data_IF_050336688846
#
_entry.id   IF_050336688846
#
_cell.length_a   1.000
_cell.length_b   1.000
_cell.length_c   1.000
_cell.angle_alpha   90.00
_cell.angle_beta   90.00
_cell.angle_gamma   90.00
#
_symmetry.space_group_name_H-M   'P 1'
#
loop_
_entity.id
_entity.type
_entity.pdbx_description
1 polymer ?
#
# COMPACT_ATOMS: atom_id res chain seq x y z
N UNK A 1 6.30 2.98 -0.19
CA UNK A 1 5.97 1.56 0.54
C UNK A 1 7.60 1.27 0.08
N UNK A 2 7.68 0.96 2.08
CA UNK A 2 9.53 0.31 2.25
C UNK A 2 9.23 -1.34 1.68
N UNK A 3 10.33 -1.77 1.09
CA UNK A 3 10.31 -3.30 0.71
C UNK A 3 11.39 -3.58 1.57
N UNK A 4 11.02 -3.86 2.81
CA UNK A 4 11.88 -4.50 4.05
C UNK A 4 12.71 -5.52 3.43
N UNK A 5 12.49 -7.07 2.61
CA UNK A 5 13.08 -7.95 2.48
C UNK A 5 13.96 -7.52 1.44
N UNK A 6 13.81 -6.76 0.78
CA UNK A 6 14.86 -6.11 -0.33
C UNK A 6 16.09 -5.25 0.68
N UNK A 7 15.81 -4.83 1.56
CA UNK A 7 16.94 -4.31 3.08
C UNK A 7 17.31 -5.20 3.69
N UNK A 8 16.90 -6.68 3.42
CA UNK A 8 16.61 -7.56 4.69
C UNK A 8 18.36 -8.29 3.58
N UNK A 9 17.90 -8.26 2.09
CA UNK A 9 18.81 -9.17 1.13
C UNK A 9 20.19 -8.15 0.98
N UNK A 10 20.26 -6.70 1.06
CA UNK A 10 21.76 -6.31 1.10
C UNK A 10 22.18 -5.96 2.61
N UNK A 11 21.36 -6.38 3.80
CA UNK A 11 22.19 -6.47 4.87
C UNK A 11 22.74 -7.82 5.26
N UNK A 12 22.79 -9.23 4.04
CA UNK A 12 23.26 -10.20 4.08
C UNK A 12 24.37 -9.95 3.13
N UNK A 13 23.85 -9.71 2.38
CA UNK A 13 24.73 -9.82 0.60
C UNK A 13 24.31 -8.07 -0.17
N UNK A 14 25.48 -7.32 0.58
CA UNK A 14 25.23 -6.09 -0.35
C UNK A 14 25.46 -5.83 -1.36
N UNK A 15 25.46 -5.17 -2.42
CA UNK A 15 25.28 -4.90 -3.70
C UNK A 15 25.90 -3.57 -3.55
N UNK A 16 27.02 -2.82 -4.69
CA UNK A 16 27.39 -1.69 -5.04
C UNK A 16 26.46 -0.74 -5.13
N UNK A 17 26.35 0.12 -4.50
CA UNK A 17 25.80 1.18 -4.76
C UNK A 17 25.41 2.29 -6.25
N UNK A 18 24.27 2.11 -6.34
CA UNK A 18 23.65 2.39 -8.20
C UNK A 18 23.10 4.14 -8.13
N UNK A 19 23.76 4.47 -9.36
CA UNK A 19 21.99 5.56 -8.88
C UNK A 19 21.19 5.44 -8.71
N UNK A 20 20.36 6.11 -8.16
CA UNK A 20 18.53 5.80 -8.57
C UNK A 20 18.01 5.72 -9.74
N UNK A 21 17.14 4.95 -10.22
CA UNK A 21 16.66 4.86 -11.24
C UNK A 21 14.86 5.86 -10.68
N UNK A 22 15.13 7.15 -11.77
CA UNK A 22 14.05 7.73 -11.71
C UNK A 22 12.82 6.83 -12.40
N UNK A 23 11.27 6.56 -11.46
CA UNK A 23 10.41 5.65 -12.94
C UNK A 23 9.95 6.46 -13.54
N UNK A 24 9.38 5.62 -14.88
CA UNK A 24 8.57 6.40 -16.30
C UNK A 24 7.67 7.21 -15.26
N UNK A 25 6.54 6.76 -15.07
CA UNK A 25 5.99 7.23 -14.28
C UNK A 25 5.45 7.06 -12.84
N UNK A 26 3.90 6.54 -12.38
CA UNK A 26 3.56 6.93 -11.18
C UNK A 26 2.69 5.16 -11.37
N UNK A 27 3.04 4.77 -10.04
CA UNK A 27 1.80 3.44 -9.75
C UNK A 27 0.53 4.04 -9.95
N UNK A 28 -0.36 3.59 -10.81
CA UNK A 28 -1.70 3.91 -10.61
C UNK A 28 -2.38 2.84 -9.59
N UNK A 29 -2.69 2.54 -8.63
CA UNK A 29 -4.24 2.21 -8.04
C UNK A 29 -5.45 2.89 -8.49
N UNK A 30 -6.14 1.92 -8.85
CA UNK A 30 -7.49 2.22 -9.33
C UNK A 30 -8.34 1.94 -8.98
N UNK A 31 -9.68 2.30 -8.41
CA UNK A 31 -10.76 1.83 -7.32
C UNK A 31 -11.77 1.84 -8.62
N UNK A 32 -11.67 0.86 -9.60
CA UNK A 32 -12.46 0.45 -10.36
C UNK A 32 -14.25 0.88 -10.49
N UNK A 33 -14.38 -0.02 -8.77
CA UNK A 33 -15.96 0.01 -8.30
C UNK A 33 -15.68 0.68 -7.03
N UNK A 34 -16.75 1.44 -6.18
CA UNK A 34 -17.43 1.36 -4.76
C UNK A 34 -17.81 0.23 -4.06
N UNK A 35 -18.52 -0.75 -4.79
CA UNK A 35 -19.30 -1.39 -4.35
C UNK A 35 -18.47 -2.58 -3.17
N UNK A 36 -18.65 -3.02 -2.61
CA UNK A 36 -17.49 -4.06 -2.02
C UNK A 36 -18.70 -5.49 -1.12
N UNK A 37 -18.79 -6.35 -0.85
CA UNK A 37 -19.30 -7.03 -0.19
C UNK A 37 -18.93 -7.62 1.53
N UNK A 38 -18.32 -6.10 1.55
CA UNK A 38 -18.02 -6.45 2.87
C UNK A 38 -18.06 -4.76 3.49
N UNK A 39 -17.74 -4.72 5.10
CA UNK A 39 -18.38 -3.38 5.46
C UNK A 39 -16.99 -2.92 6.43
N UNK A 40 -15.61 -3.00 6.17
CA UNK A 40 -13.94 -3.20 6.96
C UNK A 40 -14.70 -1.69 8.00
N UNK A 41 -14.31 -1.83 9.33
CA UNK A 41 -13.62 -0.48 9.91
C UNK A 41 -12.65 0.12 9.51
N UNK A 42 -11.74 -0.09 8.78
CA UNK A 42 -10.59 0.93 8.22
C UNK A 42 -10.57 1.07 6.54
N UNK A 43 -11.64 1.04 6.40
CA UNK A 43 -12.37 1.28 4.46
C UNK A 43 -12.13 2.81 4.47
N UNK A 44 -11.15 3.15 3.53
CA UNK A 44 -11.22 4.21 2.77
C UNK A 44 -11.87 4.61 2.17
N UNK A 45 -12.50 3.93 1.46
CA UNK A 45 -13.65 4.46 0.51
C UNK A 45 -14.65 4.44 0.52
N UNK A 46 -14.79 3.97 2.19
CA UNK A 46 -16.37 3.79 2.85
C UNK A 46 -17.27 2.84 2.01
N UNK A 47 -16.67 1.68 1.38
CA UNK A 47 -17.66 1.29 0.39
C UNK A 47 -18.65 0.02 1.31
N UNK A 48 -19.68 -0.12 0.65
CA UNK A 48 -20.85 -1.25 1.11
C UNK A 48 -21.44 -1.59 -0.67
N UNK A 49 -22.41 -2.66 0.08
CA UNK A 49 -22.88 -3.91 -0.74
C UNK A 49 -23.92 -3.11 -1.12
N UNK A 50 -23.74 -1.62 -1.98
CA UNK A 50 -25.02 -0.69 -2.64
C UNK A 50 -24.71 -0.57 -4.29
N UNK A 51 -24.99 0.05 -5.28
CA UNK A 51 -24.68 0.47 -6.28
C UNK A 51 -24.43 1.86 -6.11
N UNK A 52 -23.69 2.28 -6.69
CA UNK A 52 -22.90 3.60 -6.82
C UNK A 52 -23.29 4.41 -8.07
N UNK A 53 -24.27 5.15 -7.96
CA UNK A 53 -24.42 5.92 -9.33
C UNK A 53 -23.19 6.60 -9.75
N UNK A 54 -22.64 6.55 -11.00
CA UNK A 54 -21.83 7.84 -11.96
C UNK A 54 -20.12 7.30 -12.16
N UNK A 55 -20.05 5.47 -11.75
CA UNK A 55 -19.00 5.18 -12.01
C UNK A 55 -18.05 5.17 -13.17
N UNK A 56 -17.43 5.42 -13.99
CA UNK A 56 -16.54 5.22 -15.30
C UNK A 56 -17.31 3.42 -15.73
N UNK A 57 -17.76 4.01 -16.85
CA UNK A 57 -18.07 2.92 -18.26
C UNK A 57 -16.71 2.20 -18.06
N UNK A 58 -17.06 0.93 -18.52
CA UNK A 58 -16.07 0.58 -19.52
C UNK A 58 -15.36 0.94 -21.00
N UNK A 59 -15.73 1.71 -21.74
CA UNK A 59 -15.29 2.50 -22.58
C UNK A 59 -14.28 3.63 -22.10
N UNK A 60 -15.03 4.31 -21.02
CA UNK A 60 -14.24 5.22 -20.41
C UNK A 60 -12.97 5.10 -19.94
N UNK A 61 -13.33 3.90 -18.80
CA UNK A 61 -11.81 3.24 -18.61
C UNK A 61 -10.70 2.76 -19.28
N UNK A 62 -11.02 1.93 -20.98
CA UNK A 62 -10.28 1.99 -21.77
C UNK A 62 -9.75 3.10 -22.53
N UNK A 63 -10.01 4.62 -22.54
CA UNK A 63 -9.82 5.33 -23.04
C UNK A 63 -8.53 6.01 -21.95
N UNK A 64 -9.27 6.37 -20.09
CA UNK A 64 -7.71 6.59 -19.42
C UNK A 64 -6.93 5.57 -19.53
N UNK A 65 -6.46 4.50 -19.72
CA UNK A 65 -6.00 3.16 -19.87
C UNK A 65 -4.97 4.08 -21.16
N UNK A 66 -5.55 4.34 -22.10
CA UNK A 66 -4.60 5.13 -23.77
C UNK A 66 -4.11 5.68 -23.23
N UNK A 67 -4.24 6.66 -22.19
CA UNK A 67 -3.44 7.64 -21.68
C UNK A 67 -2.26 7.31 -20.74
N UNK A 68 -2.76 6.63 -19.91
CA UNK A 68 -1.69 6.17 -18.78
C UNK A 68 -0.48 5.17 -19.38
N UNK A 69 -0.59 4.59 -20.72
CA UNK A 69 0.08 3.95 -21.42
C UNK A 69 1.37 4.93 -22.08
N UNK A 70 0.08 5.93 -22.88
CA UNK A 70 0.85 6.95 -23.39
C UNK A 70 1.89 8.14 -21.85
N UNK A 71 1.61 8.12 -21.20
CA UNK A 71 2.26 8.56 -19.87
C UNK A 71 3.02 7.44 -19.40
N UNK A 72 4.04 6.56 -19.75
CA UNK A 72 4.36 5.67 -19.32
C UNK A 72 3.78 4.95 -18.09
N UNK A 73 2.92 5.47 -17.59
CA UNK A 73 2.63 4.77 -16.35
C UNK A 73 3.30 2.75 -16.06
N UNK A 74 3.87 2.20 -15.65
CA UNK A 74 4.49 1.22 -15.79
C UNK A 74 3.43 0.04 -15.08
N UNK A 75 2.64 0.42 -13.66
CA UNK A 75 1.77 -0.21 -12.87
C UNK A 75 0.65 -0.23 -12.96
N UNK A 76 -0.67 -0.60 -12.64
CA UNK A 76 -1.65 -0.47 -12.57
C UNK A 76 -2.16 -1.84 -11.20
N UNK A 77 -2.60 -1.20 -10.27
CA UNK A 77 -3.64 -2.12 -9.30
C UNK A 77 -4.99 -1.75 -9.20
N UNK A 78 -5.51 -2.88 -10.06
CA UNK A 78 -6.67 -2.76 -9.96
C UNK A 78 -7.61 -3.12 -8.44
N UNK A 79 -8.41 -2.27 -8.01
CA UNK A 79 -8.95 -2.25 -6.53
C UNK A 79 -9.73 -1.96 -6.92
N UNK A 80 -11.01 -1.24 -5.71
CA UNK A 80 -12.14 -0.56 -5.73
C UNK A 80 -12.63 -0.96 -4.06
N UNK A 81 -14.05 -1.18 -4.12
CA UNK A 81 -14.74 -1.54 -3.06
C UNK A 81 -14.24 -2.90 -2.89
N UNK A 82 -14.79 -3.86 -3.45
CA UNK A 82 -14.29 -5.35 -4.23
C UNK A 82 -14.33 -5.56 -5.52
N UNK A 83 -13.16 -5.42 -6.68
CA UNK A 83 -12.87 -5.59 -8.13
C UNK A 83 -13.56 -6.07 -8.87
N UNK A 84 -13.47 -7.63 -7.87
CA UNK A 84 -14.47 -9.05 -8.54
C UNK A 84 -15.77 -8.82 -8.36
N UNK A 85 -16.78 -8.01 -7.98
CA UNK A 85 -18.14 -7.46 -8.34
C UNK A 85 -18.12 -6.93 -9.42
N UNK A 86 -16.69 -5.56 -10.39
CA UNK A 86 -17.18 -5.36 -11.53
C UNK A 86 -17.11 -5.81 -12.53
N UNK A 87 -18.18 -5.64 -13.23
CA UNK A 87 -19.24 -6.77 -14.59
C UNK A 87 -17.80 -6.91 -15.26
N UNK A 88 -17.16 -6.19 -15.50
CA UNK A 88 -15.88 -6.72 -16.70
C UNK A 88 -14.84 -6.48 -16.08
N UNK A 89 -14.13 -6.55 -14.64
CA UNK A 89 -13.10 -6.60 -14.06
C UNK A 89 -11.81 -7.66 -15.14
N UNK A 90 -12.23 -8.63 -15.79
CA UNK A 90 -12.07 -9.70 -16.13
C UNK A 90 -11.21 -8.66 -17.85
N UNK A 91 -11.86 -8.42 -18.50
CA UNK A 91 -11.98 -8.22 -19.96
C UNK A 91 -11.05 -6.16 -19.62
N UNK A 92 -11.61 -5.65 -18.64
CA UNK A 92 -10.22 -4.81 -17.89
C UNK A 92 -8.89 -5.23 -18.18
N UNK A 93 -8.81 -6.22 -17.31
CA UNK A 93 -7.33 -7.08 -17.26
C UNK A 93 -7.00 -7.29 -18.20
N UNK A 94 -7.39 -7.96 -18.90
CA UNK A 94 -7.13 -8.60 -19.90
C UNK A 94 -6.38 -7.36 -20.59
N UNK A 95 -7.06 -6.50 -20.88
CA UNK A 95 -6.80 -5.42 -21.70
C UNK A 95 -5.43 -4.64 -21.08
N UNK A 96 -5.54 -4.50 -20.20
CA UNK A 96 -4.12 -3.54 -19.21
C UNK A 96 -3.03 -4.92 -19.58
N UNK A 97 -3.25 -5.89 -19.32
CA UNK A 97 -1.51 -7.06 -19.59
C UNK A 97 -1.73 -6.83 -21.33
N UNK A 98 -2.30 -7.01 -22.15
CA UNK A 98 -1.75 -6.86 -23.72
C UNK A 98 -1.52 -5.40 -24.11
N UNK A 99 -1.91 -4.44 -23.11
CA UNK A 99 -1.06 -3.06 -23.37
C UNK A 99 -0.24 -3.27 -23.03
N UNK A 100 0.43 -4.24 -22.20
CA UNK A 100 2.07 -4.25 -21.37
C UNK A 100 2.26 -3.41 -19.70
N UNK A 101 0.99 -3.57 -19.07
CA UNK A 101 1.22 -2.90 -18.03
C UNK A 101 1.55 -4.12 -17.00
N UNK A 102 1.98 -3.58 -15.87
CA UNK A 102 2.21 -5.04 -14.76
C UNK A 102 1.21 -4.87 -14.11
N UNK A 103 -0.20 -5.63 -13.82
CA UNK A 103 -1.01 -5.61 -13.76
C UNK A 103 -1.47 -6.25 -12.20
N UNK A 104 -1.71 -5.88 -11.08
CA UNK A 104 -1.85 -6.74 -10.17
C UNK A 104 -3.80 -6.37 -9.57
N UNK A 105 -4.04 -7.07 -8.83
CA UNK A 105 -5.50 -6.95 -8.05
C UNK A 105 -5.28 -6.92 -6.59
N UNK A 106 -6.07 -6.20 -6.17
CA UNK A 106 -5.97 -5.86 -4.71
C UNK A 106 -7.82 -6.07 -4.34
N UNK A 107 -7.75 -7.51 -3.97
CA UNK A 107 -8.83 -8.00 -3.54
C UNK A 107 -9.15 -8.18 -2.00
N UNK A 108 -10.33 -8.67 -1.25
CA UNK A 108 -11.11 -8.55 -0.20
C UNK A 108 -10.73 -10.68 -0.20
N UNK A 109 -10.45 -11.00 -0.68
CA UNK A 109 -10.47 -12.70 -1.16
C UNK A 109 -11.52 -13.24 -1.58
N UNK A 110 -12.53 -12.71 -0.64
CA UNK A 110 -14.01 -13.87 -0.92
C UNK A 110 -14.55 -14.45 -1.96
N UNK A 111 -14.56 -13.53 -2.84
CA UNK A 111 -15.16 -13.69 -4.09
C UNK A 111 -14.40 -14.64 -5.19
N UNK A 112 -12.79 -15.03 -4.65
CA UNK A 112 -11.55 -16.07 -5.47
C UNK A 112 -12.80 -17.51 -5.29
N UNK A 113 -13.26 -17.94 -6.29
CA UNK A 113 -13.57 -19.43 -6.03
C UNK A 113 -13.49 -20.52 -7.54
N UNK A 114 -13.98 -21.55 -7.07
CA UNK A 114 -14.04 -22.25 -8.53
C UNK A 114 -14.43 -22.07 -9.78
N UNK A 115 -15.35 -21.35 -9.49
CA UNK A 115 -16.02 -21.31 -10.67
C UNK A 115 -15.25 -19.82 -11.51
N UNK A 116 -14.39 -19.21 -10.85
CA UNK A 116 -13.79 -18.12 -11.53
C UNK A 116 -11.78 -17.80 -11.77
N UNK A 117 -11.72 -19.35 -10.89
CA UNK A 117 -10.20 -19.19 -10.80
C UNK A 117 -9.95 -19.44 -11.94
N UNK A 118 -10.19 -20.17 -12.65
CA UNK A 118 -9.95 -20.13 -14.35
C UNK A 118 -9.35 -18.57 -15.24
N UNK A 119 -10.42 -18.26 -15.21
CA UNK A 119 -10.43 -17.17 -15.46
C UNK A 119 -9.49 -16.01 -15.16
N UNK A 120 -9.59 -15.98 -14.20
CA UNK A 120 -8.32 -14.75 -12.84
C UNK A 120 -6.98 -15.90 -13.41
N UNK A 121 -6.68 -17.29 -13.36
CA UNK A 121 -5.21 -17.30 -13.63
C UNK A 121 -5.04 -17.10 -15.03
N UNK A 122 -6.32 -17.18 -16.54
CA UNK A 122 -5.74 -16.58 -17.59
C UNK A 122 -5.36 -15.16 -17.89
N UNK A 123 -5.83 -14.48 -16.98
CA UNK A 123 -5.52 -13.27 -17.04
C UNK A 123 -3.99 -12.55 -16.55
N UNK A 124 -3.41 -13.48 -16.47
CA UNK A 124 -1.63 -13.77 -15.25
C UNK A 124 -1.87 -12.75 -15.03
N UNK A 125 -2.16 -12.40 -13.77
CA UNK A 125 -1.96 -10.76 -12.56
C UNK A 125 -0.61 -11.40 -12.25
N UNK A 126 0.19 -10.29 -12.31
CA UNK A 126 1.59 -10.89 -11.65
C UNK A 126 1.66 -10.22 -10.17
N UNK A 127 0.45 -10.24 -9.49
CA UNK A 127 0.15 -10.70 -8.02
C UNK A 127 -1.16 -9.98 -7.75
N UNK A 128 -2.24 -11.08 -6.72
CA UNK A 128 -3.14 -10.77 -6.28
C UNK A 128 -2.97 -10.64 -4.90
N UNK A 129 -3.38 -9.41 -4.07
CA UNK A 129 -3.25 -8.60 -2.42
C UNK A 129 -4.27 -9.13 -1.89
N UNK A 130 -4.64 -9.95 -1.41
CA UNK A 130 -5.47 -10.68 -0.37
C UNK A 130 -5.70 -10.07 1.00
N UNK A 131 -6.56 -9.80 1.44
CA UNK A 131 -6.32 -9.06 2.81
C UNK A 131 -6.84 -10.08 3.75
N UNK A 132 -6.07 -10.07 4.75
CA UNK A 132 -6.21 -10.82 5.81
C UNK A 132 -5.69 -9.63 7.28
N UNK A 133 -6.43 -9.45 8.36
CA UNK A 133 -6.61 -8.39 9.20
C UNK A 133 -6.54 -9.32 10.53
N UNK A 134 -6.36 -10.49 10.93
CA UNK A 134 -6.12 -10.98 11.90
C UNK A 134 -6.62 -12.24 11.53
N UNK A 135 -6.70 -13.57 12.70
CA UNK A 135 -6.98 -14.56 12.08
C UNK A 135 -8.40 -15.36 12.90
N UNK A 136 -9.38 -16.20 12.32
CA UNK A 136 -10.80 -16.24 12.21
C UNK A 136 -11.39 -15.10 12.54
N UNK A 137 -11.93 -15.50 14.16
CA UNK A 137 -12.81 -14.13 14.66
C UNK A 137 -12.45 -12.61 14.64
N UNK A 138 -10.80 -12.95 14.95
CA UNK A 138 -10.69 -10.86 14.56
C UNK A 138 -10.60 -10.43 13.04
N UNK A 139 -10.10 -11.45 12.67
CA UNK A 139 -10.68 -11.08 10.66
C UNK A 139 -11.93 -10.48 10.47
N UNK A 140 -13.06 -11.57 11.17
CA UNK A 140 -14.36 -11.33 10.88
C UNK A 140 -15.23 -10.06 11.43
N UNK A 141 -14.43 -9.83 12.38
CA UNK A 141 -15.18 -8.68 13.33
C UNK A 141 -14.56 -7.62 12.82
N UNK A 142 -12.71 -7.55 12.11
CA UNK A 142 -12.60 -6.11 11.86
C UNK A 142 -13.13 -6.23 10.52
N UNK A 143 -13.22 -7.08 9.37
CA UNK A 143 -14.20 -6.79 8.16
C UNK A 143 -15.77 -6.66 8.39
N UNK A 144 -16.25 -6.99 9.65
CA UNK A 144 -17.35 -6.78 9.69
C UNK A 144 -18.63 -7.98 9.00
N UNK A 145 -17.98 -9.50 8.94
CA UNK A 145 -18.38 -10.29 8.19
C UNK A 145 -18.26 -11.56 8.48
N UNK A 146 -18.85 -12.81 9.21
CA UNK A 146 -18.80 -14.05 9.41
C UNK A 146 -18.26 -14.99 8.67
N UNK A 147 -17.80 -15.62 8.61
CA UNK A 147 -16.89 -16.68 7.99
C UNK A 147 -15.73 -15.87 6.58
N UNK A 148 -15.49 -14.30 6.86
CA UNK A 148 -14.77 -13.87 5.50
C UNK A 148 -13.54 -13.97 5.59
N UNK A 149 -12.92 -14.51 6.79
CA UNK A 149 -11.43 -14.99 7.02
C UNK A 149 -11.72 -16.49 5.90
N UNK A 150 -12.20 -17.50 6.56
CA UNK A 150 -12.21 -18.81 5.62
C UNK A 150 -12.32 -18.41 4.38
N UNK A 151 -12.58 -17.84 4.12
CA UNK A 151 -13.28 -17.45 2.22
C UNK A 151 -12.54 -16.68 1.58
N UNK A 152 -11.59 -15.76 2.44
CA UNK A 152 -10.79 -15.21 2.39
C UNK A 152 -8.72 -16.05 1.85
N UNK A 153 -9.30 -16.93 3.22
CA UNK A 153 -8.05 -17.95 3.00
C UNK A 153 -7.93 -19.02 1.87
N UNK A 154 -9.29 -19.47 1.78
CA UNK A 154 -9.54 -20.61 0.51
C UNK A 154 -9.33 -19.54 -0.44
N UNK A 155 -9.72 -18.34 -0.93
CA UNK A 155 -9.13 -17.77 -2.18
C UNK A 155 -7.92 -17.96 -1.97
N UNK A 156 -6.96 -17.49 -1.45
CA UNK A 156 -5.56 -17.55 -1.15
C UNK A 156 -4.67 -19.14 -2.05
N UNK A 157 -5.30 -19.71 -0.88
CA UNK A 157 -5.44 -21.58 -1.78
C UNK A 157 -5.67 -22.16 -2.81
N UNK A 158 -6.73 -21.50 -3.39
CA UNK A 158 -6.95 -21.38 -4.77
C UNK A 158 -5.98 -20.77 -5.56
N UNK A 159 -6.07 -19.85 -5.77
CA UNK A 159 -4.68 -18.67 -5.76
C UNK A 159 -3.28 -19.85 -6.30
N UNK A 160 -2.99 -20.07 -5.17
CA UNK A 160 -1.56 -21.23 -5.14
C UNK A 160 -2.14 -22.63 -5.92
N UNK A 161 -3.05 -23.49 -6.00
CA UNK A 161 -3.56 -24.26 -6.46
C UNK A 161 -2.89 -24.19 -8.51
N UNK A 162 -3.33 -22.92 -8.64
CA UNK A 162 -3.25 -22.57 -9.76
C UNK A 162 -2.27 -21.98 -10.13
N UNK A 163 -0.91 -21.46 -9.87
CA UNK A 163 0.28 -21.54 -9.99
C UNK A 163 -0.13 -19.30 -9.92
N UNK A 164 -1.09 -19.00 -9.48
CA UNK A 164 -1.03 -17.33 -9.17
C UNK A 164 -0.69 -17.00 -7.79
N UNK A 165 0.23 -16.13 -7.95
CA UNK A 165 1.40 -15.08 -7.17
C UNK A 165 -0.11 -14.49 -6.27
N UNK A 166 -0.39 -14.86 -4.78
CA UNK A 166 -0.96 -14.36 -3.95
C UNK A 166 -0.21 -13.70 -2.32
N UNK A 167 -0.46 -13.14 -1.96
CA UNK A 167 0.00 -12.96 -0.90
C UNK A 167 -1.21 -12.13 0.20
N UNK A 168 -0.63 -11.90 1.35
CA UNK A 168 -0.75 -11.52 2.40
C UNK A 168 -1.27 -9.63 2.41
N UNK A 169 -2.03 -8.53 2.99
CA UNK A 169 -2.30 -7.58 3.11
C UNK A 169 -3.17 -7.57 4.70
N UNK A 170 -2.50 -6.74 5.90
CA UNK A 170 -2.84 -6.87 6.60
C UNK A 170 -2.68 -5.16 6.94
N UNK A 171 -3.22 -4.59 8.03
CA UNK A 171 -3.74 -3.40 8.49
C UNK A 171 -3.81 -3.34 9.85
N UNK A 172 -2.43 -3.31 10.38
CA UNK A 172 -2.60 -2.86 12.16
C UNK A 172 -2.90 -1.83 12.48
N UNK A 173 -3.90 -2.52 13.51
CA UNK A 173 -4.34 -1.94 14.63
C UNK A 173 -4.38 -2.21 16.15
N UNK A 174 -4.85 -1.22 17.27
CA UNK A 174 -4.92 -1.84 18.46
C UNK A 174 -5.93 -3.18 18.32
N UNK A 175 -7.05 -3.62 17.97
CA UNK A 175 -8.09 -4.61 17.60
C UNK A 175 -6.90 -5.59 17.11
N UNK A 176 -6.14 -5.51 16.35
CA UNK A 176 -6.08 -6.83 15.48
C UNK A 176 -4.22 -7.41 15.85
N UNK A 177 -3.55 -6.53 16.53
CA UNK A 177 -1.99 -6.87 16.93
C UNK A 177 -1.91 -8.28 17.29
N UNK A 178 -2.68 -8.69 18.35
CA UNK A 178 -1.95 -9.63 18.67
C UNK A 178 -2.35 -10.72 18.00
N UNK A 179 -3.03 -10.68 16.72
CA UNK A 179 -3.31 -12.06 15.93
C UNK A 179 -2.10 -11.82 14.71
N UNK A 180 -0.88 -10.87 15.46
CA UNK A 180 0.01 -10.36 14.28
C UNK A 180 1.14 -11.49 13.99
N UNK A 181 1.77 -12.39 15.09
CA UNK A 181 2.78 -13.78 15.37
C UNK A 181 2.10 -14.65 14.16
N UNK A 182 0.56 -14.50 14.66
CA UNK A 182 -0.20 -15.48 14.39
C UNK A 182 -0.41 -15.94 12.43
N UNK A 183 -0.46 -14.56 12.08
CA UNK A 183 -0.26 -14.27 10.75
C UNK A 183 0.93 -14.50 10.11
N UNK A 184 2.00 -14.18 10.69
CA UNK A 184 3.56 -14.60 10.23
C UNK A 184 3.33 -16.30 10.25
N UNK A 185 2.74 -17.04 11.11
CA UNK A 185 3.28 -18.17 11.28
C UNK A 185 2.20 -18.76 10.42
N UNK A 186 1.09 -18.13 10.09
CA UNK A 186 -0.32 -18.69 8.76
C UNK A 186 0.80 -18.72 7.60
N UNK A 187 1.71 -17.40 7.13
CA UNK A 187 2.43 -17.75 6.25
C UNK A 187 3.27 -18.81 6.04
N UNK A 188 4.02 -18.92 6.81
CA UNK A 188 4.82 -20.32 6.88
C UNK A 188 4.11 -21.25 6.78
N UNK A 189 2.77 -21.70 7.48
CA UNK A 189 2.16 -22.85 6.84
C UNK A 189 1.28 -22.65 5.66
N UNK A 190 1.10 -22.24 5.16
CA UNK A 190 0.16 -21.91 3.79
C UNK A 190 1.37 -21.82 2.54
N UNK A 191 2.69 -21.40 3.22
CA UNK A 191 3.61 -21.30 1.94
C UNK A 191 3.09 -20.04 1.30
N UNK A 192 3.03 -18.96 1.78
CA UNK A 192 2.48 -17.19 1.39
C UNK A 192 3.79 -16.61 0.95
N UNK A 193 4.32 -15.88 -0.30
CA UNK A 193 5.26 -15.83 -0.69
C UNK A 193 5.53 -14.33 -0.28
N UNK A 194 4.20 -13.68 0.02
CA UNK A 194 4.19 -12.18 -0.12
C UNK A 194 3.49 -11.54 1.37
N UNK A 195 4.16 -10.55 1.99
CA UNK A 195 3.22 -9.94 3.01
C UNK A 195 3.40 -8.25 2.87
N UNK A 196 2.23 -8.21 3.52
CA UNK A 196 2.13 -6.26 3.28
C UNK A 196 1.74 -6.11 4.62
N UNK A 197 2.20 -5.50 5.32
CA UNK A 197 1.99 -4.75 6.63
C UNK A 197 1.44 -3.25 6.36
N UNK A 198 0.29 -2.53 6.13
CA UNK A 198 -0.19 -1.57 6.28
C UNK A 198 0.02 -0.61 7.80
N UNK A 199 0.05 0.27 8.25
CA UNK A 199 0.02 0.79 9.23
C UNK A 199 -1.60 1.90 8.98
N UNK A 200 -2.34 2.14 10.01
CA UNK A 200 -4.04 2.64 9.40
C UNK A 200 -3.79 4.22 9.25
N UNK A 201 -4.09 4.16 8.04
CA UNK A 201 -4.38 5.80 7.33
C UNK A 201 -6.10 6.90 8.20
N UNK A 202 -5.74 7.69 7.60
CA UNK A 202 -7.04 8.72 8.17
C UNK A 202 -7.50 8.79 6.87
N UNK A 203 -8.26 8.15 5.97
CA UNK A 203 -9.57 8.38 4.97
C UNK A 203 -10.09 7.43 5.45
N UNK A 204 -11.85 8.10 4.84
CA UNK A 204 -12.94 6.82 4.80
C UNK A 204 -13.33 6.70 6.45
N UNK A 205 -13.76 5.68 6.73
CA UNK A 205 -13.48 5.09 7.45
C UNK A 205 -12.88 4.40 8.84
N UNK A 206 -11.46 4.68 8.45
CA UNK A 206 -10.14 4.43 8.96
C UNK A 206 -10.16 6.09 9.73
N UNK A 207 -10.63 7.18 9.56
CA UNK A 207 -10.34 8.62 10.05
C UNK A 207 -11.54 8.71 11.14
N UNK A 208 -12.41 8.01 10.51
CA UNK A 208 -14.12 7.69 11.51
C UNK A 208 -13.31 7.07 13.06
N UNK A 209 -12.45 5.53 12.63
CA UNK A 209 -12.20 4.87 13.82
C UNK A 209 -10.60 5.35 14.29
N UNK A 210 -10.04 6.63 14.09
CA UNK A 210 -8.40 6.84 13.92
C UNK A 210 -8.42 6.34 15.17
N UNK A 211 -9.45 5.83 16.17
CA UNK A 211 -8.43 6.03 17.36
C UNK A 211 -8.74 4.80 18.05
N UNK A 212 -8.51 3.67 17.05
CA UNK A 212 -8.06 2.20 16.99
C UNK A 212 -6.77 2.09 16.17
N UNK A 213 -6.02 3.01 16.07
CA UNK A 213 -4.68 2.72 15.09
C UNK A 213 -4.08 2.15 16.66
N UNK A 214 -2.74 1.99 16.24
CA UNK A 214 -1.94 0.93 16.79
C UNK A 214 -1.00 2.28 17.84
N UNK A 215 -1.08 1.85 18.89
CA UNK A 215 0.08 2.65 19.82
C UNK A 215 1.55 2.32 19.55
N UNK A 216 1.93 3.89 19.68
CA UNK A 216 3.05 3.53 19.19
C UNK A 216 4.59 2.58 20.01
N UNK A 217 4.47 2.06 20.97
CA UNK A 217 4.82 1.31 21.80
C UNK A 217 4.50 -0.42 20.66
N UNK A 218 2.93 -0.32 21.05
CA UNK A 218 2.50 -1.35 19.72
C UNK A 218 3.32 -1.69 18.64
N UNK A 219 3.25 -0.50 18.06
CA UNK A 219 4.02 -0.62 16.89
C UNK A 219 5.37 -0.96 16.84
N UNK A 220 5.98 -0.26 17.72
CA UNK A 220 7.32 -0.75 17.30
C UNK A 220 7.83 -2.50 17.88
N UNK A 221 6.78 -2.75 18.90
CA UNK A 221 7.00 -4.46 19.11
C UNK A 221 6.40 -5.16 17.85
N UNK A 222 5.86 -4.47 16.82
CA UNK A 222 5.21 -5.36 15.80
C UNK A 222 6.28 -5.31 14.89
N UNK A 223 6.96 -4.13 14.53
CA UNK A 223 7.82 -3.48 13.45
C UNK A 223 9.23 -4.33 13.73
N UNK A 224 9.16 -4.78 15.10
CA UNK A 224 10.83 -5.54 15.42
C UNK A 224 10.49 -6.86 15.79
N UNK A 225 9.46 -7.39 15.51
CA UNK A 225 9.07 -8.84 15.60
C UNK A 225 8.91 -9.52 13.57
N UNK A 226 8.67 -7.65 12.56
CA UNK A 226 8.79 -8.04 11.45
C UNK A 226 10.13 -8.20 11.21
N UNK A 227 10.56 -7.59 11.55
CA UNK A 227 12.06 -7.57 11.40
C UNK A 227 13.25 -8.63 11.40
N UNK A 228 12.87 -9.22 12.55
CA UNK A 228 13.38 -10.25 12.95
C UNK A 228 12.95 -11.76 12.37
N UNK A 229 11.32 -11.55 11.93
CA UNK A 229 11.12 -13.08 11.23
C UNK A 229 11.36 -12.66 9.50
N UNK A 230 11.43 -11.35 9.10
CA UNK A 230 11.99 -11.10 7.47
C UNK A 230 13.41 -10.87 7.60
N UNK A 231 14.95 -11.10 8.80
CA UNK A 231 15.46 -11.82 8.70
C UNK A 231 15.56 -13.12 8.50
N UNK A 232 15.12 -13.99 9.19
CA UNK A 232 14.96 -15.35 9.28
C UNK A 232 14.54 -15.82 8.10
N UNK A 233 13.94 -15.72 7.38
CA UNK A 233 13.21 -16.38 6.29
C UNK A 233 14.29 -15.46 5.40
N UNK A 234 14.83 -14.35 5.54
CA UNK A 234 16.26 -14.64 4.14
C UNK A 234 17.19 -15.38 4.53
N UNK A 235 17.68 -15.57 5.96
CA UNK A 235 18.98 -16.52 6.41
C UNK A 235 18.30 -18.17 5.98
N UNK A 236 16.86 -18.26 5.78
CA UNK A 236 16.76 -19.91 5.59
C UNK A 236 16.36 -20.01 4.16
N UNK A 237 16.87 -19.34 3.38
CA UNK A 237 16.67 -18.72 2.03
C UNK A 237 15.09 -19.00 0.76
N UNK A 238 14.16 -18.74 1.94
CA UNK A 238 12.79 -18.69 1.90
C UNK A 238 12.67 -17.21 0.98
N UNK A 239 13.52 -16.43 0.66
CA UNK A 239 13.01 -14.86 0.31
C UNK A 239 11.96 -14.47 -0.31
N UNK A 240 10.92 -14.45 1.41
CA UNK A 240 9.55 -13.99 1.14
C UNK A 240 9.72 -12.42 1.08
N UNK A 241 8.73 -11.96 -0.05
CA UNK A 241 8.37 -10.94 0.22
C UNK A 241 8.02 -9.67 0.76
N UNK A 242 8.49 -9.15 1.40
CA UNK A 242 8.25 -7.74 3.16
C UNK A 242 7.96 -6.45 2.33
N UNK A 243 6.66 -6.18 2.42
CA UNK A 243 6.61 -4.42 2.17
C UNK A 243 6.15 -4.41 3.10
N UNK A 244 6.28 -2.89 3.67
CA UNK A 244 5.35 -1.56 5.08
C UNK A 244 4.87 -0.71 4.14
N UNK A 245 3.76 -0.55 4.44
CA UNK A 245 3.08 0.73 3.91
C UNK A 245 2.25 2.14 4.98
N UNK A 246 2.06 2.88 4.03
CA UNK A 246 1.38 3.77 4.95
C UNK A 246 2.16 4.65 6.46
N UNK A 247 3.29 3.82 6.53
CA UNK A 247 3.95 4.96 7.55
C UNK A 247 6.07 4.93 7.36
N UNK A 248 6.04 5.69 6.05
CA UNK A 248 7.40 5.50 5.93
C UNK A 248 8.84 5.83 7.14
N UNK A 249 8.19 6.02 8.39
CA UNK A 249 9.11 6.40 9.90
C UNK A 249 9.54 4.52 9.85
N UNK A 250 8.43 3.36 9.33
CA UNK A 250 9.31 1.93 9.57
C UNK A 250 10.92 2.20 8.72
N UNK A 251 11.36 2.39 7.60
CA UNK A 251 12.65 2.69 7.08
C UNK A 251 13.50 3.35 8.28
N UNK A 252 13.36 4.15 8.54
CA UNK A 252 14.07 5.18 9.70
C UNK A 252 14.18 4.38 11.15
N UNK A 253 13.06 3.37 11.70
CA UNK A 253 13.16 2.98 12.64
C UNK A 253 13.78 1.31 12.43
N UNK A 254 13.98 0.66 11.07
CA UNK A 254 14.62 0.00 10.63
C UNK A 254 16.27 0.25 10.54
N UNK A 255 16.50 1.11 10.12
CA UNK A 255 17.93 2.00 10.29
C UNK A 255 18.48 1.71 11.73
N UNK A 256 17.47 2.36 12.70
CA UNK A 256 18.01 2.36 13.65
C UNK A 256 18.10 0.57 14.47
N UNK A 257 17.51 -0.36 14.21
CA UNK A 257 17.84 -1.49 14.39
C UNK A 257 18.65 -2.20 14.18
N UNK A 258 19.11 -1.72 12.35
CA UNK A 258 20.35 -2.22 11.94
C UNK A 258 21.72 -1.21 12.66
N UNK A 259 21.35 -0.46 13.05
CA UNK A 259 22.47 0.31 13.87
C UNK A 259 22.83 -0.53 15.28
N UNK A 260 21.52 -1.07 15.56
CA UNK A 260 21.98 -1.51 16.85
C UNK A 260 22.47 -3.24 16.63
N UNK A 261 22.20 -3.63 15.40
CA UNK A 261 22.58 -4.98 15.39
C UNK A 261 23.52 -5.40 14.49
N UNK A 262 23.70 -4.33 13.51
CA UNK A 262 24.56 -5.06 12.56
C UNK A 262 25.41 -3.36 11.83
N UNK A 263 26.00 -2.89 13.07
CA UNK A 263 26.83 -1.43 12.77
C UNK A 263 27.21 -1.31 11.60
N UNK A 264 28.43 -2.26 11.40
CA UNK A 264 29.50 -2.42 10.32
C UNK A 264 28.50 -2.27 8.81
N UNK A 265 26.83 -2.46 8.38
CA UNK A 265 25.94 -2.31 8.03
C UNK A 265 25.18 -1.02 7.71
N UNK A 266 25.20 -0.52 8.49
CA UNK A 266 24.48 1.07 9.00
C UNK A 266 24.71 2.15 7.54
N UNK A 267 25.83 2.32 7.13
CA UNK A 267 25.92 2.87 6.37
C UNK A 267 25.93 3.09 5.57
N UNK A 268 25.75 1.81 4.50
CA UNK A 268 25.35 0.66 3.47
C UNK A 268 23.82 1.01 3.24
N UNK A 269 23.31 0.76 4.53
CA UNK A 269 21.77 1.04 4.10
C UNK A 269 21.29 2.17 4.45
N UNK A 270 21.76 3.31 5.51
CA UNK A 270 21.47 4.52 5.35
C UNK A 270 21.18 4.96 3.96
N UNK A 271 22.50 4.64 2.69
CA UNK A 271 22.19 5.68 1.64
C UNK A 271 21.41 4.97 0.38
N UNK A 272 21.39 3.46 0.49
CA UNK A 272 20.13 2.91 0.01
C UNK A 272 18.55 3.28 0.41
N UNK A 273 18.64 3.87 1.60
CA UNK A 273 17.34 4.55 2.23
C UNK A 273 17.08 5.61 1.68
N UNK A 274 18.25 6.61 1.42
CA UNK A 274 18.21 8.30 1.72
C UNK A 274 18.13 7.82 -0.29
N UNK A 275 18.80 6.98 -1.17
CA UNK A 275 18.33 6.87 -2.50
C UNK A 275 16.35 6.54 -2.53
N UNK A 276 16.48 5.37 -1.96
CA UNK A 276 14.79 5.43 -2.37
C UNK A 276 14.16 7.00 -1.59
N UNK A 277 14.44 7.24 -0.96
CA UNK A 277 13.61 8.73 -0.56
C UNK A 277 12.38 8.68 -0.22
N UNK A 278 11.74 7.63 0.59
CA UNK A 278 10.33 7.75 1.60
C UNK A 278 9.03 8.27 1.00
N UNK A 279 8.44 8.63 1.09
CA UNK A 279 6.83 8.94 0.73
C UNK A 279 7.20 9.34 -0.52
N UNK A 280 6.21 8.72 -1.27
CA UNK A 280 6.47 8.79 -2.99
C UNK A 280 4.94 9.18 -3.47
N UNK A 281 4.12 9.38 -2.15
CA UNK A 281 2.60 10.36 -2.99
C UNK A 281 2.32 11.53 -3.51
N UNK A 282 1.83 11.83 -4.79
CA UNK A 282 2.00 12.48 -5.78
C UNK A 282 3.26 12.55 -6.64
N UNK A 283 3.92 11.67 -6.27
CA UNK A 283 4.87 11.17 -6.81
C UNK A 283 5.41 10.49 -8.16
N UNK A 284 5.03 9.15 -7.26
CA UNK A 284 5.55 7.92 -7.90
C UNK A 284 4.26 6.82 -7.60
N UNK A 285 3.26 7.54 -6.46
CA UNK A 285 2.14 7.24 -6.51
C UNK A 285 0.84 7.65 -6.76
N UNK A 286 -0.22 7.33 -7.69
CA UNK A 286 -1.37 7.99 -7.92
C UNK A 286 -2.71 6.96 -7.45
N UNK A 287 -3.77 7.44 -7.29
CA UNK A 287 -4.76 6.88 -7.27
C UNK A 287 -6.12 7.57 -8.27
N UNK A 288 -6.37 7.01 -8.78
CA UNK A 288 -8.17 6.88 -9.59
C UNK A 288 -9.21 6.15 -8.69
N UNK A 289 -9.93 7.30 -8.63
CA UNK A 289 -10.89 6.35 -8.23
C UNK A 289 -12.27 5.95 -9.23
N UNK A 290 -13.31 5.57 -8.64
CA UNK A 290 -14.59 4.93 -9.21
C UNK A 290 -15.31 6.09 -10.26
N UNK A 291 -15.13 7.46 -9.78
CA UNK A 291 -16.13 8.55 -10.88
C UNK A 291 -15.03 9.43 -11.63
N UNK A 292 -13.84 8.51 -11.39
CA UNK A 292 -12.39 9.12 -12.43
C UNK A 292 -11.45 10.45 -11.62
N UNK A 293 -11.72 10.37 -10.32
CA UNK A 293 -11.47 12.00 -10.04
C UNK A 293 -9.72 10.96 -9.55
N UNK A 294 -8.95 11.89 -9.88
CA UNK A 294 -7.12 11.83 -9.51
C UNK A 294 -7.05 12.71 -8.30
N UNK A 295 -6.29 11.50 -7.16
CA UNK A 295 -5.74 11.85 -6.07
C UNK A 295 -4.24 11.51 -6.17
N UNK A 296 -3.56 12.50 -5.23
CA UNK A 296 -2.34 12.40 -4.75
C UNK A 296 -2.05 10.34 -4.32
N UNK A 297 -2.61 10.00 -3.64
CA UNK A 297 -2.54 8.39 -2.98
C UNK A 297 -4.09 8.07 -3.19
N UNK A 298 -4.31 7.14 -2.51
CA UNK A 298 -5.06 6.07 -2.22
C UNK A 298 -5.96 6.95 -0.99
N UNK A 299 -5.83 7.18 0.01
CA UNK A 299 -6.01 7.93 1.32
C UNK A 299 -6.92 9.39 0.91
N UNK A 300 -6.86 10.35 -0.29
CA UNK A 300 -6.94 11.48 -0.14
C UNK A 300 -8.39 11.39 -1.10
N UNK A 301 -9.49 10.39 -1.03
CA UNK A 301 -10.90 10.56 -1.42
C UNK A 301 -11.60 11.84 -0.63
N UNK A 302 -10.92 12.78 -0.32
CA UNK A 302 -11.80 13.72 -0.39
C UNK A 302 -11.01 14.91 -0.90
N UNK A 303 -9.82 14.53 -1.84
CA UNK A 303 -9.27 15.69 -2.14
C UNK A 303 -9.01 15.35 -3.23
N UNK A 304 -9.26 15.69 -4.04
CA UNK A 304 -8.96 15.88 -6.08
C UNK A 304 -8.46 16.78 -6.69
N UNK A 305 -7.82 15.92 -7.64
CA UNK A 305 -6.73 16.83 -8.40
C UNK A 305 -7.30 16.87 -9.71
N UNK A 306 -8.09 16.51 -10.08
CA UNK A 306 -9.24 17.06 -11.21
C UNK A 306 -9.67 15.36 -11.44
N UNK A 307 -10.67 15.11 -13.01
CA UNK A 307 -11.41 13.89 -12.97
C UNK A 307 -10.87 13.82 -14.44
N UNK A 308 -10.96 12.37 -14.95
CA UNK A 308 -10.33 12.08 -16.63
C UNK A 308 -11.32 12.50 -16.91
N UNK A 309 -12.76 12.10 -16.85
CA UNK A 309 -13.68 12.89 -17.98
C UNK A 309 -13.56 14.45 -18.76
N UNK A 310 -13.30 15.63 -17.96
CA UNK A 310 -12.42 16.35 -18.21
C UNK A 310 -11.47 16.72 -18.98
N UNK A 311 -10.27 16.27 -18.29
CA UNK A 311 -9.23 16.58 -18.85
C UNK A 311 -7.92 15.21 -18.38
N UNK A 312 -7.53 14.88 -19.14
CA UNK A 312 -5.99 13.51 -19.22
C UNK A 312 -5.89 13.13 -17.58
N UNK A 313 -5.47 12.20 -17.00
CA UNK A 313 -4.58 12.26 -16.36
C UNK A 313 -3.16 12.53 -16.39
N UNK A 314 -2.57 12.33 -17.67
CA UNK A 314 -1.11 12.88 -17.69
C UNK A 314 -1.16 14.25 -17.57
N UNK A 315 -1.99 15.05 -18.10
CA UNK A 315 -1.98 16.58 -17.54
C UNK A 315 -2.32 16.61 -16.16
N UNK A 316 -3.51 16.40 -15.40
CA UNK A 316 -3.65 16.38 -14.15
C UNK A 316 -2.63 16.10 -13.45
N UNK A 317 -1.96 14.89 -13.60
CA UNK A 317 -0.68 14.61 -13.13
C UNK A 317 0.76 15.61 -13.25
N UNK A 318 0.90 15.98 -13.78
CA UNK A 318 1.39 17.02 -14.20
C UNK A 318 1.49 18.39 -13.61
N UNK A 319 0.44 18.83 -13.53
CA UNK A 319 -0.15 19.86 -12.61
C UNK A 319 0.31 20.06 -11.48
N UNK A 320 1.01 21.56 -10.76
CA UNK A 320 1.88 21.90 -9.92
C UNK A 320 0.94 23.31 -9.47
N UNK A 321 0.04 23.46 -10.16
CA UNK A 321 -1.00 25.33 -9.58
C UNK A 321 -1.44 24.66 -8.59
N UNK A 322 -2.11 23.22 -8.26
CA UNK A 322 -2.23 22.76 -7.19
C UNK A 322 -1.40 22.36 -5.83
N UNK A 323 -1.49 23.44 -4.92
CA UNK A 323 -0.49 23.26 -3.89
C UNK A 323 -0.76 22.25 -3.02
N UNK A 324 -0.91 21.15 -2.68
CA UNK A 324 -0.68 19.74 -2.37
C UNK A 324 0.47 19.62 -3.00
N UNK A 325 -0.25 19.07 -4.48
CA UNK A 325 0.99 19.08 -5.68
C UNK A 325 1.87 19.11 -5.56
N UNK A 326 2.27 21.03 -5.36
CA UNK A 326 3.43 21.42 -5.55
C UNK A 326 4.49 21.19 -4.75
N UNK A 327 3.84 21.43 -3.39
CA UNK A 327 4.50 20.46 -2.12
C UNK A 327 4.89 19.05 -2.00
N UNK A 328 3.67 18.36 -2.35
CA UNK A 328 4.42 17.05 -2.97
C UNK A 328 5.89 16.69 -3.89
N UNK A 329 5.52 17.42 -4.58
CA UNK A 329 7.16 17.31 -5.72
C UNK A 329 7.66 18.19 -5.73
N UNK A 330 7.97 19.18 -4.43
CA UNK A 330 9.19 20.03 -4.22
C UNK A 330 10.05 18.83 -3.25
N UNK A 331 11.33 19.60 -3.19
CA UNK A 331 12.25 18.40 -2.71
C UNK A 331 13.80 19.80 -2.05
N UNK A 332 13.58 19.94 -0.83
CA UNK A 332 12.78 18.83 0.04
C UNK A 332 11.11 19.97 0.06
N UNK A 333 10.40 18.82 0.45
CA UNK A 333 8.98 19.13 0.99
C UNK A 333 8.90 20.22 2.18
N UNK A 334 7.45 21.21 1.65
CA UNK A 334 7.92 22.07 3.07
C UNK A 334 7.19 21.89 3.97
N UNK A 335 7.82 20.38 4.77
CA UNK A 335 7.69 20.07 6.18
C UNK A 335 7.79 21.11 7.25
N UNK A 336 7.03 20.85 8.18
CA UNK A 336 6.26 21.97 9.55
C UNK A 336 7.26 20.82 10.76
N UNK A 337 7.01 21.86 12.01
CA UNK A 337 7.20 21.24 13.40
C UNK A 337 8.23 20.16 13.12
N UNK A 338 7.89 18.88 14.64
CA UNK A 338 8.78 17.60 14.39
C UNK A 338 9.21 17.28 12.87
N UNK A 339 8.78 17.05 12.21
CA UNK A 339 9.12 16.86 10.67
C UNK A 339 9.72 17.55 10.23
N UNK A 340 9.63 18.57 10.18
CA UNK A 340 10.74 19.77 9.17
C UNK A 340 12.37 20.25 10.05
N UNK A 341 12.11 19.69 11.55
CA UNK A 341 13.37 19.62 12.04
C UNK A 341 14.08 18.29 12.12
N UNK A 342 13.33 17.02 11.72
CA UNK A 342 14.06 15.68 11.38
C UNK A 342 14.67 15.68 10.73
N UNK A 343 16.02 15.07 11.22
CA UNK A 343 17.45 13.98 10.60
C UNK A 343 17.23 13.42 9.87
N UNK A 344 16.40 13.04 9.80
CA UNK A 344 15.94 11.91 8.60
C UNK A 344 14.74 12.13 7.97
N UNK A 345 14.26 13.27 7.53
CA UNK A 345 14.22 13.88 5.94
C UNK A 345 14.18 13.44 4.89
N UNK A 346 15.32 12.90 4.43
CA UNK A 346 15.73 12.30 3.13
C UNK A 346 15.36 10.93 3.43
N UNK A 347 15.23 10.48 4.34
CA UNK A 347 14.39 8.79 4.09
C UNK A 347 13.14 8.61 4.06
N UNK A 348 12.35 9.26 5.40
CA UNK A 348 11.09 9.21 5.51
C UNK A 348 10.15 10.43 4.50
N UNK A 349 10.64 11.37 3.80
CA UNK A 349 10.33 12.78 3.27
C UNK A 349 8.68 12.83 3.99
N UNK A 350 8.63 13.11 5.47
CA UNK A 350 7.38 13.65 5.63
C UNK A 350 6.38 12.57 6.13
N UNK A 351 6.53 11.42 5.44
CA UNK A 351 5.63 10.37 5.85
C UNK A 351 4.26 10.77 4.95
N UNK A 352 2.98 10.04 5.20
CA UNK A 352 1.99 10.24 4.83
C UNK A 352 0.99 11.50 5.41
N UNK A 353 0.69 12.46 4.13
CA UNK A 353 0.67 14.11 4.66
C UNK A 353 -0.81 13.78 4.80
N UNK A 354 -1.54 12.76 4.55
CA UNK A 354 -2.98 12.88 5.02
C UNK A 354 -3.39 12.50 6.09
N UNK A 355 -2.88 11.94 6.92
CA UNK A 355 -3.14 12.11 8.67
C UNK A 355 -2.80 13.67 9.59
N UNK A 356 -1.82 14.15 9.03
CA UNK A 356 -1.35 15.49 9.32
C UNK A 356 -2.59 16.42 9.13
N UNK A 357 -3.48 16.11 7.60
CA UNK A 357 -4.29 16.95 7.10
C UNK A 357 -5.47 16.64 7.95
N UNK A 358 -5.55 15.82 8.45
CA UNK A 358 -7.06 15.53 8.50
C UNK A 358 -6.61 15.37 10.14
N UNK A 359 -5.94 15.32 10.96
CA UNK A 359 -5.46 15.87 12.53
C UNK A 359 -5.58 17.70 12.53
N UNK A 360 -5.14 18.15 11.73
CA UNK A 360 -4.30 19.58 12.02
C UNK A 360 -5.43 20.31 11.07
N UNK A 361 -5.58 20.08 9.58
CA UNK A 361 -6.07 20.89 8.53
C UNK A 361 -4.86 21.08 7.98
N UNK A 362 -3.69 21.32 7.97
CA UNK A 362 -2.49 21.51 7.44
C UNK A 362 -1.56 20.30 7.14
N UNK A 363 -1.68 20.41 5.28
CA UNK A 363 -0.92 19.24 4.81
C UNK A 363 0.25 18.93 5.20
N UNK A 364 1.22 19.84 5.85
CA UNK A 364 2.55 20.17 6.09
C UNK A 364 2.90 20.12 7.55
N UNK A 365 2.16 20.07 8.78
CA UNK A 365 2.82 19.31 10.04
C UNK A 365 3.42 18.20 9.91
N UNK A 366 3.54 18.23 11.17
CA UNK A 366 3.87 16.74 11.70
C UNK A 366 2.85 15.47 11.55
N UNK A 367 3.74 14.48 11.80
CA UNK A 367 2.69 13.03 11.13
C UNK A 367 2.24 12.76 12.40
N UNK A 368 1.09 12.75 12.89
CA UNK A 368 0.81 11.81 14.28
C UNK A 368 0.75 10.62 14.25
N UNK A 369 0.96 9.62 13.39
CA UNK A 369 1.43 8.60 13.31
C UNK A 369 3.48 8.18 13.42
N UNK A 370 4.20 9.54 13.45
CA UNK A 370 5.48 9.07 13.47
C UNK A 370 5.94 8.41 14.53
N UNK A 371 6.06 7.32 15.11
CA UNK A 371 6.36 6.19 16.64
C UNK A 371 7.67 6.39 16.93
N UNK A 372 8.86 7.03 16.08
CA UNK A 372 10.13 7.14 16.70
C UNK A 372 9.85 8.22 17.50
N UNK A 373 11.31 8.31 18.74
CA UNK A 373 11.20 8.67 19.82
C UNK A 373 12.39 10.10 19.35
N UNK A 374 11.64 11.39 20.57
CA UNK A 374 12.69 12.25 19.88
C UNK A 374 14.09 12.40 19.91
N UNK A 375 14.37 11.22 20.54
CA UNK A 375 15.84 10.96 20.82
C UNK A 375 16.34 10.40 19.80
N UNK A 376 15.57 10.10 18.45
CA UNK A 376 15.70 8.83 17.49
C UNK A 376 15.81 10.16 16.29
N UNK A 377 15.03 11.01 16.34
CA UNK A 377 14.97 12.13 15.25
C UNK A 377 15.51 13.39 14.95
N UNK A 378 16.17 14.18 16.53
CA UNK A 378 17.26 14.66 16.47
C UNK A 378 18.20 14.61 16.99
N UNK A 379 19.03 13.22 16.32
CA UNK A 379 20.40 12.70 16.42
C UNK A 379 21.13 13.18 15.40
#
# INVERSE_FOLDING_TARGET
>A
MFRLSQYMRELLHPTPLTAPRKPAGPVVIWNLIRRCNLTCKHCYTTSADINFPGELSTPEIYAVMDDLKAFKVPVLILSGGEPLLHPDIFAISQRARDMGFYVALSSNGTLINPSNIKQIAAIDYQYIGVSLDGIGQTHDTFRQKQGSFEASLAGIRLCREHDIKAGVRFTLTQDNAHDFEGLLQLMDDEDIDKFYLSHLNYGGRGNKNRKDDAEFQLTRKVMDSLFEKSLSWEQQGLHREVVTGNNDADAVYFLHWVKRRFPERAEHIRTKLEQWGGNASGVNVANIDNLGNVHPDTFWWHYGLGNVRKRPFSEIWMDVNDPLMAGLKASPRPLKGRCGECYYQNICNGNTRVRAQQMTGDFWAEDPGCYLLDEEVFA
#
